data_IF_810776390957
#
_entry.id   IF_810776390957
#
_cell.length_a   1.000
_cell.length_b   1.000
_cell.length_c   1.000
_cell.angle_alpha   90.00
_cell.angle_beta   90.00
_cell.angle_gamma   90.00
#
_symmetry.space_group_name_H-M   'P 1'
#
loop_
_entity.id
_entity.type
_entity.pdbx_description
1 polymer ?
#
# COMPACT_ATOMS: atom_id res chain seq x y z
N UNK A 1 8.97 7.14 14.74
CA UNK A 1 8.90 5.60 14.62
C UNK A 1 10.85 5.18 14.42
N UNK A 2 10.85 5.42 16.01
CA UNK A 2 12.53 4.97 16.51
C UNK A 2 12.18 3.60 16.50
N UNK A 3 12.36 2.87 15.67
CA UNK A 3 12.42 1.27 15.39
C UNK A 3 13.84 1.10 14.73
N UNK A 4 14.87 0.19 15.57
CA UNK A 4 15.88 -0.41 14.52
C UNK A 4 15.06 -1.25 13.30
N UNK A 5 15.89 -1.24 12.05
CA UNK A 5 14.98 -1.55 10.71
C UNK A 5 14.82 -3.45 11.24
N UNK A 6 13.84 -3.90 10.70
CA UNK A 6 13.32 -5.10 10.68
C UNK A 6 12.78 -5.70 9.55
N UNK A 7 12.91 -6.95 9.23
CA UNK A 7 12.21 -7.71 8.26
C UNK A 7 10.56 -7.70 8.35
N UNK A 8 9.96 -7.94 6.98
CA UNK A 8 8.52 -8.34 6.99
C UNK A 8 8.22 -9.53 5.82
N UNK A 9 8.13 -10.48 6.21
CA UNK A 9 7.57 -11.01 5.37
C UNK A 9 5.92 -10.76 4.12
N UNK A 10 6.31 -10.52 2.72
CA UNK A 10 5.70 -9.96 2.17
C UNK A 10 5.23 -11.44 1.11
N UNK A 11 6.01 -12.32 1.36
CA UNK A 11 5.41 -13.71 0.90
C UNK A 11 4.36 -13.69 0.15
N UNK A 12 2.98 -13.30 0.84
CA UNK A 12 1.62 -13.22 0.19
C UNK A 12 1.68 -11.54 -1.29
N UNK A 13 2.04 -11.33 -1.44
CA UNK A 13 2.45 -10.33 -2.34
C UNK A 13 2.93 -10.74 -3.24
N UNK A 14 2.47 -10.30 -4.46
CA UNK A 14 3.06 -10.56 -5.98
C UNK A 14 4.19 -9.95 -6.60
N UNK A 15 4.58 -10.27 -7.44
CA UNK A 15 5.37 -9.55 -8.65
C UNK A 15 5.12 -9.76 -9.85
N UNK A 16 4.71 -8.47 -10.36
CA UNK A 16 4.27 -8.47 -12.41
C UNK A 16 5.17 -8.18 -12.74
N UNK A 17 5.80 -8.70 -13.78
CA UNK A 17 6.77 -8.31 -14.80
C UNK A 17 5.74 -7.44 -16.10
N UNK A 18 5.83 -6.51 -16.20
CA UNK A 18 5.16 -5.51 -17.84
C UNK A 18 6.54 -5.65 -18.46
N UNK A 19 6.57 -6.21 -20.02
CA UNK A 19 8.06 -6.01 -20.76
C UNK A 19 7.29 -5.72 -22.41
N UNK A 20 7.98 -5.67 -23.28
CA UNK A 20 7.83 -5.14 -24.44
C UNK A 20 7.69 -3.99 -25.07
N UNK A 21 8.19 -3.73 -26.19
CA UNK A 21 8.68 -2.45 -26.69
C UNK A 21 7.55 -1.37 -25.99
N UNK A 22 6.23 -1.66 -25.99
CA UNK A 22 5.38 -0.42 -26.03
C UNK A 22 4.73 -0.70 -24.07
N UNK A 23 5.93 -1.55 -23.23
CA UNK A 23 5.53 -1.53 -21.57
C UNK A 23 5.43 -0.36 -20.98
N UNK A 24 6.25 0.57 -21.09
CA UNK A 24 5.86 1.99 -20.45
C UNK A 24 5.24 3.11 -20.66
N UNK A 25 4.62 2.70 -22.05
CA UNK A 25 3.80 3.58 -22.56
C UNK A 25 2.54 3.30 -22.46
N UNK A 26 1.93 1.58 -22.35
CA UNK A 26 0.83 1.22 -21.78
C UNK A 26 0.53 1.17 -20.51
N UNK A 27 1.67 1.38 -19.51
CA UNK A 27 1.67 1.37 -18.22
C UNK A 27 1.33 3.16 -17.78
N UNK A 28 1.99 4.05 -18.40
CA UNK A 28 1.70 5.18 -18.76
C UNK A 28 0.38 5.26 -18.72
N UNK A 29 -0.37 4.84 -19.58
CA UNK A 29 -1.86 4.77 -20.06
C UNK A 29 -2.96 4.02 -18.92
N UNK A 30 -2.55 3.08 -18.34
CA UNK A 30 -3.15 2.55 -17.47
C UNK A 30 -2.80 2.57 -15.96
N UNK A 31 -2.16 3.32 -15.48
CA UNK A 31 -1.34 3.66 -14.34
C UNK A 31 -1.89 4.92 -13.86
N UNK A 32 -2.01 5.17 -12.46
CA UNK A 32 -2.44 6.40 -12.15
C UNK A 32 -0.54 7.46 -12.02
N UNK A 33 0.43 6.23 -11.57
CA UNK A 33 1.87 6.83 -11.66
C UNK A 33 2.14 7.18 -12.53
N UNK A 34 3.17 8.33 -12.56
CA UNK A 34 3.72 9.12 -14.02
C UNK A 34 5.36 8.27 -13.72
N UNK A 35 4.96 7.13 -15.32
CA UNK A 35 6.07 6.25 -15.50
C UNK A 35 7.14 6.73 -15.88
N UNK A 36 7.52 7.91 -16.64
CA UNK A 36 8.53 8.70 -17.31
C UNK A 36 9.33 8.87 -15.99
N UNK A 37 9.05 8.96 -14.50
CA UNK A 37 9.53 9.50 -13.33
C UNK A 37 10.02 8.09 -12.60
N UNK A 38 9.74 7.18 -13.10
CA UNK A 38 10.51 5.78 -12.14
C UNK A 38 12.03 5.24 -12.46
N UNK A 39 12.52 4.67 -11.80
CA UNK A 39 13.68 4.05 -11.54
C UNK A 39 14.04 3.39 -11.21
N UNK A 40 15.26 2.56 -11.37
CA UNK A 40 16.21 1.03 -11.14
C UNK A 40 15.90 0.91 -9.75
N UNK A 41 15.92 1.98 -9.10
CA UNK A 41 16.16 2.08 -7.70
C UNK A 41 15.47 2.24 -6.65
N UNK A 42 13.95 2.95 -6.89
CA UNK A 42 13.39 3.57 -5.84
C UNK A 42 11.78 3.37 -6.81
N UNK A 43 11.15 2.75 -6.14
CA UNK A 43 9.84 2.31 -6.34
C UNK A 43 8.59 3.49 -6.35
N UNK A 44 7.75 3.63 -6.85
CA UNK A 44 6.20 4.20 -6.75
C UNK A 44 5.18 3.56 -6.13
N UNK A 45 4.56 4.15 -5.22
CA UNK A 45 3.00 3.48 -5.51
C UNK A 45 2.55 3.95 -6.93
N UNK A 46 1.38 3.00 -7.40
CA UNK A 46 0.21 3.15 -8.23
C UNK A 46 -0.87 2.25 -7.98
N UNK A 47 -2.18 3.18 -8.32
CA UNK A 47 -3.26 2.78 -8.25
C UNK A 47 -3.58 1.80 -9.98
N UNK A 48 -4.11 1.19 -9.86
CA UNK A 48 -5.14 0.69 -11.17
C UNK A 48 -6.51 0.86 -11.06
N UNK A 49 -6.89 1.38 -12.09
CA UNK A 49 -8.51 2.16 -11.28
C UNK A 49 -9.71 1.04 -12.47
N UNK A 50 -10.55 0.86 -12.58
CA UNK A 50 -11.54 0.91 -13.27
C UNK A 50 -12.23 2.32 -13.87
N UNK A 51 -12.56 2.34 -14.68
CA UNK A 51 -13.28 3.63 -15.72
C UNK A 51 -14.07 4.03 -15.06
N UNK A 52 -14.77 3.44 -13.92
CA UNK A 52 -15.23 4.39 -12.76
C UNK A 52 -14.48 5.25 -11.71
N UNK A 53 -13.69 5.24 -11.85
CA UNK A 53 -12.16 5.62 -10.75
C UNK A 53 -12.24 4.86 -9.53
N UNK A 54 -12.51 3.55 -9.57
CA UNK A 54 -12.49 3.02 -8.66
C UNK A 54 -11.33 1.90 -8.61
N UNK A 55 -10.67 1.74 -7.44
CA UNK A 55 -9.63 1.07 -7.17
C UNK A 55 -9.29 -0.66 -7.03
N UNK A 56 -9.23 -1.48 -8.76
CA UNK A 56 -8.27 -2.46 -8.81
C UNK A 56 -7.29 -3.35 -7.83
N UNK A 57 -6.27 -2.51 -7.88
CA UNK A 57 -4.86 -2.77 -7.30
C UNK A 57 -4.34 -1.51 -6.59
N UNK A 58 -3.22 -1.74 -5.59
CA UNK A 58 -2.48 -0.91 -5.04
C UNK A 58 -1.19 -1.96 -5.41
N UNK A 59 -0.19 -1.28 -6.41
CA UNK A 59 1.05 -2.08 -6.55
C UNK A 59 2.51 -0.68 -6.37
N UNK A 60 3.94 -0.77 -6.48
CA UNK A 60 5.08 -0.07 -6.61
C UNK A 60 5.29 -0.82 -7.85
N UNK A 61 5.74 0.59 -8.57
CA UNK A 61 5.74 0.47 -9.69
C UNK A 61 7.67 0.77 -9.61
N UNK A 62 8.87 -0.14 -10.45
CA UNK A 62 10.04 0.33 -10.57
C UNK A 62 10.58 -0.07 -12.15
N UNK A 63 10.92 0.83 -12.31
CA UNK A 63 11.62 0.44 -13.44
C UNK A 63 12.35 -0.53 -13.49
N UNK A 64 12.72 -1.61 -14.48
CA UNK A 64 13.95 -2.66 -14.86
C UNK A 64 15.30 -1.73 -15.06
N UNK A 65 16.37 -3.12 -15.11
CA UNK A 65 17.77 -2.24 -14.63
C UNK A 65 18.09 -2.21 -16.41
N UNK A 66 17.30 -2.53 -17.85
CA UNK A 66 17.29 -2.27 -18.95
C UNK A 66 16.76 -0.89 -19.60
N UNK A 67 15.66 -0.47 -18.67
CA UNK A 67 15.13 0.52 -19.04
C UNK A 67 13.44 0.34 -20.03
N UNK A 68 13.65 -0.94 -20.52
CA UNK A 68 12.51 -1.50 -20.91
C UNK A 68 11.18 -1.73 -20.63
N UNK A 69 11.13 -2.50 -19.37
CA UNK A 69 10.29 -2.92 -18.77
C UNK A 69 10.08 -2.29 -17.68
N UNK A 70 8.72 -2.83 -16.84
CA UNK A 70 8.31 -2.58 -15.42
C UNK A 70 8.04 -4.01 -14.39
N UNK A 71 8.57 -3.32 -13.69
CA UNK A 71 8.53 -4.42 -12.15
C UNK A 71 7.21 -3.72 -11.82
N UNK A 72 6.20 -4.55 -11.17
CA UNK A 72 5.23 -4.34 -10.27
C UNK A 72 5.20 -5.51 -9.03
N UNK A 73 5.35 -4.63 -7.83
CA UNK A 73 4.97 -5.15 -6.45
C UNK A 73 3.63 -4.84 -6.17
N UNK A 74 3.03 -5.95 -6.28
CA UNK A 74 1.07 -5.90 -6.01
C UNK A 74 1.10 -6.72 -4.88
N UNK A 75 0.30 -5.27 -4.14
CA UNK A 75 -0.41 -6.02 -2.86
C UNK A 75 -1.49 -7.34 -3.09
N UNK A 76 -1.47 -8.09 -1.88
CA UNK A 76 -2.71 -9.42 -1.71
C UNK A 76 -3.76 -8.90 -2.50
N UNK A 77 -4.39 -8.14 -1.88
CA UNK A 77 -6.01 -8.36 -2.37
C UNK A 77 -6.13 -7.41 -3.89
N UNK A 78 -4.86 -7.04 -4.98
CA UNK A 78 -5.04 -6.83 -6.25
C UNK A 78 -4.53 -7.79 -7.08
N UNK A 79 -3.52 -8.64 -6.14
CA UNK A 79 -2.73 -9.55 -6.86
C UNK A 79 -3.66 -10.58 -7.61
N UNK A 80 -5.13 -11.06 -7.67
CA UNK A 80 -5.60 -11.78 -8.55
C UNK A 80 -6.20 -11.24 -9.76
N UNK A 81 -6.85 -10.11 -9.06
CA UNK A 81 -7.82 -9.08 -10.02
C UNK A 81 -6.61 -8.31 -11.40
N UNK A 82 -4.93 -7.77 -10.83
CA UNK A 82 -4.84 -6.96 -11.57
C UNK A 82 -4.43 -7.71 -13.15
N UNK A 83 -3.97 -8.89 -13.06
CA UNK A 83 -3.25 -8.92 -14.58
C UNK A 83 -4.73 -9.10 -15.59
N UNK A 84 -5.62 -10.04 -14.95
CA UNK A 84 -7.08 -10.08 -16.17
C UNK A 84 -7.56 -8.62 -16.21
N UNK A 85 -7.18 -7.11 -15.72
CA UNK A 85 -7.60 -6.60 -15.82
C UNK A 85 -6.24 -5.66 -16.84
N UNK A 86 -5.18 -5.42 -16.70
CA UNK A 86 -4.37 -5.37 -17.59
C UNK A 86 -4.66 -5.92 -19.19
N UNK A 87 -4.77 -7.19 -19.27
CA UNK A 87 -5.19 -7.76 -20.35
C UNK A 87 -6.53 -7.77 -21.46
N UNK A 88 -7.21 -6.93 -20.09
CA UNK A 88 -8.13 -6.27 -21.11
C UNK A 88 -8.49 -5.35 -21.45
N UNK A 89 -7.21 -4.19 -20.79
CA UNK A 89 -6.97 -3.09 -21.38
C UNK A 89 -6.16 -3.05 -23.10
N UNK A 90 -5.45 -4.03 -22.88
CA UNK A 90 -4.28 -4.46 -24.03
C UNK A 90 -4.95 -4.52 -25.11
N UNK A 91 -4.87 -3.68 -25.99
CA UNK A 91 -5.32 -3.68 -27.80
C UNK A 91 -4.84 -4.15 -28.49
N UNK A 92 -3.63 -3.54 -28.84
CA UNK A 92 -2.26 -3.24 -30.09
C UNK A 92 -1.17 -3.47 -29.64
N UNK A 93 -1.09 -2.95 -28.46
CA UNK A 93 0.45 -2.97 -27.43
C UNK A 93 1.00 -3.97 -27.75
N UNK A 94 2.52 -3.97 -28.05
CA UNK A 94 3.19 -5.11 -28.04
C UNK A 94 4.23 -5.43 -26.45
N UNK A 95 2.97 -5.62 -25.41
CA UNK A 95 3.37 -5.85 -24.27
C UNK A 95 3.32 -7.33 -23.85
N UNK A 96 3.82 -8.49 -23.04
CA UNK A 96 3.52 -9.11 -22.12
C UNK A 96 4.12 -9.03 -20.87
N UNK A 97 3.41 -10.02 -20.17
CA UNK A 97 2.49 -10.07 -18.79
C UNK A 97 3.62 -11.15 -17.87
N UNK A 98 4.87 -11.08 -17.37
CA UNK A 98 5.50 -12.30 -16.75
C UNK A 98 4.65 -12.25 -15.01
N UNK A 99 3.81 -13.43 -15.25
CA UNK A 99 2.87 -13.45 -13.51
C UNK A 99 3.85 -14.41 -12.76
N UNK A 100 3.63 -14.68 -11.15
CA UNK A 100 4.71 -15.12 -10.53
C UNK A 100 5.76 -16.11 -10.46
N UNK A 101 5.51 -16.84 -11.59
CA UNK A 101 6.62 -17.80 -12.14
C UNK A 101 7.68 -17.34 -12.56
N UNK A 102 9.02 -17.58 -11.94
CA UNK A 102 10.16 -17.26 -11.91
C UNK A 102 10.00 -15.93 -12.02
N UNK A 103 9.27 -15.29 -11.52
CA UNK A 103 9.76 -14.19 -10.70
C UNK A 103 10.41 -13.84 -9.49
N UNK A 104 11.27 -12.59 -9.16
CA UNK A 104 11.82 -12.58 -7.44
C UNK A 104 11.08 -13.07 -6.78
N UNK A 105 11.51 -13.66 -5.23
CA UNK A 105 11.12 -12.90 -4.20
C UNK A 105 11.32 -11.95 -3.40
N UNK A 106 9.66 -11.34 -2.92
CA UNK A 106 9.83 -10.30 -2.26
C UNK A 106 10.27 -10.34 -0.45
N UNK A 107 11.08 -9.55 -0.70
CA UNK A 107 10.79 -9.05 1.02
C UNK A 107 11.58 -7.92 1.16
N UNK A 108 10.51 -7.48 2.43
CA UNK A 108 10.52 -5.64 2.84
C UNK A 108 11.56 -5.83 4.06
N UNK A 109 12.41 -4.38 3.99
CA UNK A 109 13.02 -3.96 5.45
C UNK A 109 12.31 -2.60 5.57
N UNK A 110 12.04 -2.65 6.64
CA UNK A 110 11.16 -1.53 7.39
C UNK A 110 12.18 -1.05 8.72
N UNK A 111 11.75 0.46 9.25
CA UNK A 111 12.08 0.79 10.05
C UNK A 111 13.74 1.69 9.74
N UNK A 112 14.48 2.10 10.97
CA UNK A 112 15.35 3.33 10.73
C UNK A 112 16.23 2.38 10.28
N UNK A 113 17.24 3.18 9.03
CA UNK A 113 18.54 2.39 8.47
C UNK A 113 18.20 1.93 7.60
N UNK A 114 17.11 1.24 7.38
CA UNK A 114 16.51 -0.23 6.58
C UNK A 114 17.38 0.14 4.92
N UNK A 115 17.58 0.80 3.99
CA UNK A 115 18.17 1.22 3.08
C UNK A 115 19.63 0.48 3.45
N UNK A 116 20.03 1.24 4.57
CA UNK A 116 21.46 0.84 4.67
C UNK A 116 21.49 -0.95 5.12
N UNK A 117 20.63 -1.68 5.91
CA UNK A 117 20.63 -2.81 6.41
C UNK A 117 20.44 -3.38 5.25
N UNK A 118 19.13 -3.08 4.05
CA UNK A 118 18.58 -3.30 2.63
C UNK A 118 20.04 -4.38 2.05
N UNK A 119 20.77 -3.32 1.82
CA UNK A 119 21.77 -2.93 0.69
C UNK A 119 23.16 -4.14 1.16
N UNK A 120 23.48 -3.97 2.56
CA UNK A 120 24.42 -4.81 3.32
C UNK A 120 24.23 -6.14 3.29
N UNK A 121 22.38 -6.61 3.85
CA UNK A 121 21.86 -7.71 3.24
C UNK A 121 22.06 -8.09 1.86
N UNK A 122 21.68 -7.36 0.99
CA UNK A 122 21.56 -8.01 -0.25
C UNK A 122 23.26 -8.22 -0.76
N UNK A 123 24.50 -7.37 0.01
CA UNK A 123 25.81 -7.68 -0.47
C UNK A 123 26.18 -9.03 -0.63
N UNK A 124 25.33 -9.58 0.38
CA UNK A 124 26.04 -11.59 0.87
C UNK A 124 24.99 -12.26 0.22
N UNK A 125 24.27 -11.85 -1.09
CA UNK A 125 23.03 -12.90 -1.74
C UNK A 125 23.89 -12.50 -3.34
N UNK A 126 23.50 -13.68 -4.43
CA UNK A 126 23.55 -13.44 -5.76
C UNK A 126 22.27 -13.23 -6.21
N UNK A 127 22.33 -12.20 -7.43
CA UNK A 127 20.75 -11.95 -7.90
C UNK A 127 20.03 -11.36 -7.38
N UNK A 128 20.23 -10.11 -6.72
CA UNK A 128 19.53 -9.07 -6.11
C UNK A 128 19.37 -8.14 -6.89
N UNK A 129 17.99 -7.16 -6.46
CA UNK A 129 17.75 -5.73 -6.71
C UNK A 129 17.53 -5.63 -4.90
N UNK A 130 17.90 -4.33 -4.69
CA UNK A 130 17.48 -3.23 -3.62
C UNK A 130 16.97 -2.27 -4.17
N UNK A 131 15.39 -1.92 -3.54
CA UNK A 131 14.53 -0.98 -4.27
C UNK A 131 13.89 0.01 -3.13
N UNK A 132 14.53 1.48 -2.69
CA UNK A 132 13.67 2.22 -2.48
C UNK A 132 12.44 2.64 -2.13
N UNK A 133 11.43 2.62 -1.31
CA UNK A 133 10.16 2.77 -1.84
C UNK A 133 9.84 3.65 -0.13
N UNK A 134 9.44 4.81 0.17
CA UNK A 134 8.95 4.99 1.45
C UNK A 134 7.71 3.77 1.71
N UNK A 135 7.37 4.22 3.03
CA UNK A 135 8.51 4.16 4.31
C UNK A 135 8.99 2.76 4.52
N UNK A 136 9.51 1.51 3.27
CA UNK A 136 9.91 0.49 3.31
C UNK A 136 11.04 0.24 1.70
N UNK A 137 12.05 -0.41 2.28
CA UNK A 137 13.18 -0.67 1.34
C UNK A 137 12.58 -2.36 0.87
N UNK A 138 12.52 -2.72 -0.72
CA UNK A 138 12.31 -3.86 -0.91
C UNK A 138 13.46 -4.63 -1.36
N UNK A 139 13.36 -5.90 -1.09
CA UNK A 139 14.55 -7.17 -1.59
C UNK A 139 14.02 -7.74 -2.59
N UNK A 140 14.70 -7.63 -3.69
CA UNK A 140 13.98 -8.77 -4.51
C UNK A 140 15.02 -9.53 -5.08
N UNK A 141 14.71 -10.85 -4.98
CA UNK A 141 16.12 -12.17 -4.30
C UNK A 141 15.31 -12.99 -5.98
N UNK A 142 16.27 -13.20 -6.24
CA UNK A 142 16.30 -14.23 -7.70
C UNK A 142 15.64 -15.67 -7.08
N UNK A 143 14.51 -16.43 -8.05
CA UNK A 143 13.80 -17.63 -7.46
C UNK A 143 14.66 -18.44 -7.47
N UNK A 144 14.70 -19.27 -6.22
CA UNK A 144 15.79 -20.46 -5.76
C UNK A 144 16.66 -19.70 -4.47
N UNK A 145 16.98 -18.37 -4.62
CA UNK A 145 17.41 -18.17 -2.96
C UNK A 145 16.48 -18.13 -1.96
N UNK A 146 16.99 -19.02 -1.10
CA UNK A 146 16.13 -19.40 0.08
C UNK A 146 16.30 -17.95 1.01
N UNK A 147 15.74 -17.87 2.07
CA UNK A 147 15.79 -16.43 3.23
C UNK A 147 16.85 -16.82 3.40
N UNK A 148 18.45 -16.00 3.31
CA UNK A 148 19.09 -15.49 4.05
C UNK A 148 19.12 -16.21 5.39
N UNK A 149 20.13 -17.07 5.71
CA UNK A 149 20.44 -17.55 7.25
C UNK A 149 20.65 -16.35 8.46
N UNK A 150 20.88 -16.14 9.25
CA UNK A 150 21.87 -14.98 10.06
C UNK A 150 22.64 -14.50 9.69
N UNK A 151 22.69 -13.31 8.81
CA UNK A 151 23.81 -12.38 8.85
C UNK A 151 23.87 -11.69 10.08
N UNK A 152 25.41 -11.98 10.40
CA UNK A 152 25.82 -11.28 11.53
C UNK A 152 25.86 -9.75 11.38
N UNK A 153 25.06 -9.48 13.00
CA UNK A 153 24.60 -7.76 12.71
C UNK A 153 23.47 -6.95 12.32
N UNK A 154 22.49 -7.97 11.55
CA UNK A 154 21.68 -7.74 11.04
C UNK A 154 20.30 -8.21 11.76
N UNK A 155 19.45 -7.47 12.16
CA UNK A 155 17.91 -8.23 12.52
C UNK A 155 17.23 -9.10 12.03
N UNK A 156 17.57 -10.82 12.27
CA UNK A 156 17.06 -11.71 11.39
C UNK A 156 15.95 -12.04 11.87
N UNK A 157 15.05 -11.79 12.89
CA UNK A 157 13.98 -12.21 13.11
C UNK A 157 12.60 -11.58 12.22
N UNK A 158 12.52 -12.20 11.07
CA UNK A 158 10.42 -11.93 10.90
C UNK A 158 9.80 -11.59 12.33
N UNK A 159 9.34 -9.97 12.40
CA UNK A 159 8.62 -9.65 13.80
C UNK A 159 7.16 -10.46 13.33
N UNK A 160 6.46 -10.56 14.68
CA UNK A 160 5.08 -11.38 14.78
C UNK A 160 3.92 -11.06 13.59
N UNK A 161 3.07 -11.35 13.46
CA UNK A 161 2.24 -10.82 12.42
C UNK A 161 1.74 -9.56 12.53
N UNK A 162 1.01 -9.87 14.36
CA UNK A 162 0.33 -8.71 14.57
C UNK A 162 1.26 -7.45 14.96
N UNK A 163 3.34 -7.65 14.92
CA UNK A 163 4.06 -6.42 14.75
C UNK A 163 3.76 -5.87 13.44
N UNK A 164 3.57 -6.72 12.56
CA UNK A 164 3.87 -6.65 10.70
C UNK A 164 2.55 -5.70 10.94
N UNK A 165 1.16 -6.12 10.94
CA UNK A 165 -0.03 -5.45 11.31
C UNK A 165 -0.07 -4.15 11.82
N UNK A 166 0.54 -3.99 12.72
CA UNK A 166 0.67 -2.76 13.31
C UNK A 166 1.74 -1.63 12.77
N UNK A 167 2.68 -2.46 12.45
CA UNK A 167 3.58 -1.53 11.37
C UNK A 167 2.30 -1.01 10.15
N UNK A 168 2.11 -2.10 9.60
CA UNK A 168 1.17 -1.79 8.42
C UNK A 168 0.03 -0.61 8.15
N UNK A 169 -0.67 -0.71 9.75
CA UNK A 169 -1.48 0.05 10.00
C UNK A 169 -0.78 1.72 10.30
N UNK A 170 -0.14 1.62 11.36
CA UNK A 170 0.70 2.78 11.62
C UNK A 170 1.87 3.51 10.27
N UNK A 171 1.97 3.10 9.33
CA UNK A 171 2.38 3.52 8.01
C UNK A 171 1.33 4.17 7.14
N UNK A 172 0.43 3.48 7.10
CA UNK A 172 -0.97 3.84 6.33
C UNK A 172 -0.89 3.07 4.80
N UNK A 173 -0.49 1.60 5.01
CA UNK A 173 -0.14 1.04 3.66
C UNK A 173 -1.64 0.44 3.78
N UNK A 174 -2.61 0.49 2.87
CA UNK A 174 -4.09 -0.60 2.78
C UNK A 174 -3.73 -1.29 2.20
N UNK A 175 -4.83 -2.62 2.61
CA UNK A 175 -5.14 -3.77 1.97
C UNK A 175 -6.31 -4.00 1.13
N UNK A 176 -6.03 -3.99 -0.01
CA UNK A 176 -7.42 -4.56 -0.97
C UNK A 176 -8.12 -5.70 -0.52
N UNK A 177 -9.71 -5.25 -0.46
CA UNK A 177 -10.54 -6.65 0.08
C UNK A 177 -10.41 -5.84 1.34
N UNK A 178 -9.88 -5.14 2.39
CA UNK A 178 -9.87 -5.24 3.96
C UNK A 178 -9.83 -3.48 3.82
N UNK A 179 -9.09 -3.14 3.67
CA UNK A 179 -9.16 -1.25 3.39
C UNK A 179 -9.90 -0.42 2.57
N UNK A 180 -9.88 -0.98 1.47
CA UNK A 180 -10.80 -1.04 0.35
C UNK A 180 -10.97 -1.98 -0.41
N UNK A 181 -11.63 -1.54 -1.44
CA UNK A 181 -12.76 -2.16 -2.58
C UNK A 181 -13.43 -1.38 -3.63
N UNK A 182 -14.09 -1.88 -4.70
CA UNK A 182 -14.69 -1.81 -5.76
C UNK A 182 -15.87 -0.53 -5.19
N UNK A 183 -16.05 -0.24 -4.57
CA UNK A 183 -17.34 0.29 -3.66
C UNK A 183 -16.33 1.71 -3.49
N UNK A 184 -15.27 1.87 -3.39
CA UNK A 184 -14.30 3.16 -3.03
C UNK A 184 -14.07 3.62 -4.44
N UNK A 185 -13.77 5.02 -4.11
CA UNK A 185 -13.29 6.01 -5.65
C UNK A 185 -11.40 6.51 -4.93
N UNK A 186 -10.69 6.17 -6.23
CA UNK A 186 -9.45 6.20 -5.46
C UNK A 186 -9.01 7.53 -4.83
N UNK A 187 -9.21 8.42 -4.56
CA UNK A 187 -9.52 9.75 -4.22
C UNK A 187 -9.87 9.67 -2.84
N UNK A 188 -10.55 8.73 -2.22
CA UNK A 188 -11.16 8.23 -0.89
C UNK A 188 -10.27 7.55 -0.44
N UNK A 189 -9.16 7.13 -0.70
CA UNK A 189 -7.79 6.02 -0.20
C UNK A 189 -7.00 6.57 0.61
N UNK A 190 -7.16 8.47 0.30
CA UNK A 190 -5.54 9.30 0.55
C UNK A 190 -4.72 9.06 0.34
N UNK A 191 -4.23 8.64 -0.85
CA UNK A 191 -2.37 8.06 -1.12
C UNK A 191 -2.56 8.81 -2.43
N UNK A 192 -2.02 10.51 -2.08
CA UNK A 192 -2.20 11.23 -3.39
C UNK A 192 -0.36 11.15 -3.90
N UNK A 193 -0.03 10.55 -3.16
CA UNK A 193 1.82 9.69 -3.65
C UNK A 193 1.54 8.59 -4.61
N UNK A 194 0.57 8.31 -4.93
CA UNK A 194 -0.08 6.91 -5.42
C UNK A 194 -0.72 7.44 -6.92
N UNK A 195 -1.31 9.00 -7.29
CA UNK A 195 -1.69 9.37 -8.40
C UNK A 195 -0.89 10.75 -8.56
N UNK A 196 -0.28 10.69 -10.11
CA UNK A 196 -0.04 11.89 -10.91
C UNK A 196 -0.98 12.55 -11.61
N UNK A 197 -1.62 14.08 -11.14
CA UNK A 197 -2.71 14.75 -11.67
C UNK A 197 -1.39 15.52 -13.46
N UNK A 198 -0.14 15.35 -13.44
CA UNK A 198 0.17 16.20 -13.77
C UNK A 198 0.99 15.16 -15.21
N UNK A 199 0.60 14.15 -15.25
CA UNK A 199 0.66 13.34 -16.65
C UNK A 199 -0.09 13.13 -17.06
N UNK A 200 0.00 12.62 -18.65
CA UNK A 200 -1.14 12.42 -19.51
C UNK A 200 -2.73 11.54 -19.27
N UNK A 201 -3.42 11.42 -19.67
CA UNK A 201 -4.08 10.39 -19.68
C UNK A 201 -4.03 9.29 -18.96
N UNK A 202 -5.09 8.58 -17.96
CA UNK A 202 -5.27 7.34 -17.64
C UNK A 202 -6.31 6.83 -17.42
N UNK A 203 -6.54 5.50 -16.82
CA UNK A 203 -7.75 5.16 -16.85
C UNK A 203 -8.73 5.41 -15.55
N UNK A 204 -9.87 6.17 -15.67
CA UNK A 204 -10.44 6.72 -14.29
C UNK A 204 -9.96 8.14 -14.12
N UNK A 205 -9.36 8.70 -14.48
CA UNK A 205 -8.91 9.86 -14.33
C UNK A 205 -9.99 10.84 -13.95
N UNK A 206 -11.13 10.67 -15.34
CA UNK A 206 -11.61 11.67 -15.21
C UNK A 206 -12.57 11.89 -14.15
N UNK A 207 -13.11 10.50 -13.34
CA UNK A 207 -13.69 10.87 -12.22
C UNK A 207 -12.20 11.32 -10.76
N UNK A 208 -10.96 10.82 -10.63
CA UNK A 208 -10.50 11.23 -9.92
C UNK A 208 -10.48 12.93 -10.56
N UNK A 209 -10.17 13.56 -11.52
CA UNK A 209 -9.93 14.96 -11.66
C UNK A 209 -10.87 15.42 -10.93
N UNK A 210 -12.27 14.94 -11.42
CA UNK A 210 -13.61 15.68 -11.14
C UNK A 210 -13.62 15.73 -9.63
N UNK A 211 -13.00 14.63 -8.90
CA UNK A 211 -13.58 14.76 -7.21
C UNK A 211 -12.19 15.22 -6.58
N UNK A 212 -11.19 15.52 -7.27
CA UNK A 212 -10.09 16.51 -6.62
C UNK A 212 -10.34 17.93 -6.54
N UNK A 213 -10.59 17.93 -8.11
CA UNK A 213 -11.00 19.57 -8.29
C UNK A 213 -11.79 20.59 -7.70
N UNK A 214 -12.96 19.59 -7.54
CA UNK A 214 -14.53 20.07 -6.87
C UNK A 214 -14.43 19.78 -5.68
N UNK A 215 -13.15 19.38 -4.95
CA UNK A 215 -13.51 19.46 -3.60
C UNK A 215 -14.36 17.97 -2.94
N UNK A 216 -14.78 17.54 -4.04
CA UNK A 216 -16.08 16.22 -3.79
C UNK A 216 -16.03 15.07 -3.34
N UNK A 217 -15.02 14.63 -2.64
CA UNK A 217 -14.47 13.52 -1.99
C UNK A 217 -15.60 13.29 -0.89
N UNK A 218 -16.49 12.60 -0.21
CA UNK A 218 -16.90 12.35 0.52
C UNK A 218 -16.77 11.83 2.20
N UNK A 219 -15.49 11.02 1.14
CA UNK A 219 -14.83 10.21 3.19
C UNK A 219 -13.32 10.24 2.77
N UNK A 220 -12.39 10.17 3.78
CA UNK A 220 -10.99 10.06 3.48
C UNK A 220 -11.34 8.67 4.03
N UNK A 221 -9.83 7.81 3.80
CA UNK A 221 -9.48 7.38 4.57
C UNK A 221 -8.25 7.79 5.95
N UNK A 222 -8.76 7.27 7.15
CA UNK A 222 -7.92 7.74 8.03
C UNK A 222 -6.74 6.81 8.87
N UNK A 223 -5.69 7.38 9.37
CA UNK A 223 -5.39 6.35 11.05
C UNK A 223 -5.59 6.96 12.06
N UNK A 224 -6.26 6.10 12.81
CA UNK A 224 -6.27 6.40 14.46
C UNK A 224 -5.71 5.61 15.39
N UNK A 225 -5.96 5.95 16.20
CA UNK A 225 -5.48 5.28 17.51
C UNK A 225 -6.40 5.61 19.24
N UNK A 226 -6.13 4.26 20.03
CA UNK A 226 -7.17 3.91 20.64
C UNK A 226 -7.13 3.18 22.10
N UNK A 227 -7.88 3.46 23.08
CA UNK A 227 -7.02 2.96 24.05
C UNK A 227 -7.09 1.08 24.18
N UNK A 228 -5.79 0.67 24.56
CA UNK A 228 -5.83 -0.96 23.66
C UNK A 228 -6.75 -1.81 25.16
N UNK A 229 -7.01 -1.16 25.82
CA UNK A 229 -8.24 -2.33 26.76
C UNK A 229 -9.22 -2.37 25.84
N UNK A 230 -9.57 -1.52 25.44
CA UNK A 230 -10.78 -2.33 24.19
C UNK A 230 -11.05 -3.06 23.20
N UNK A 231 -9.81 -3.72 23.36
CA UNK A 231 -9.03 -4.80 22.46
C UNK A 231 -9.16 -4.49 20.88
N UNK A 232 -9.57 -5.59 20.04
CA UNK A 232 -9.37 -5.39 18.56
C UNK A 232 -10.86 -5.26 17.97
N UNK A 233 -10.63 -4.07 17.66
CA UNK A 233 -12.34 -3.40 17.50
C UNK A 233 -12.67 -4.05 15.97
N UNK A 234 -13.74 -4.45 15.97
CA UNK A 234 -14.32 -5.12 14.85
C UNK A 234 -14.39 -4.15 13.56
N UNK A 235 -14.16 -5.08 12.48
CA UNK A 235 -13.72 -4.03 11.00
C UNK A 235 -15.41 -4.01 10.32
N UNK A 236 -15.73 -3.04 10.12
CA UNK A 236 -17.01 -2.45 9.32
C UNK A 236 -17.90 -2.01 11.16
N UNK A 237 -17.79 -1.91 12.20
CA UNK A 237 -17.83 -0.89 13.30
C UNK A 237 -18.21 0.40 13.02
N UNK A 238 -19.38 0.78 13.46
CA UNK A 238 -19.62 2.29 12.58
C UNK A 238 -18.73 3.45 13.64
N UNK A 239 -18.07 4.94 13.06
CA UNK A 239 -16.92 5.46 13.58
C UNK A 239 -18.53 6.28 13.78
N UNK A 240 -18.66 7.28 14.89
CA UNK A 240 -19.22 8.58 15.22
C UNK A 240 -18.85 9.53 15.57
N UNK A 241 -19.16 10.62 14.71
CA UNK A 241 -19.14 11.90 14.96
C UNK A 241 -20.17 12.55 15.97
N UNK A 242 -20.24 14.32 16.77
CA UNK A 242 -21.31 14.65 17.19
C UNK A 242 -22.24 14.82 16.17
N UNK A 243 -22.23 14.63 14.96
CA UNK A 243 -23.27 14.59 14.07
C UNK A 243 -23.84 13.68 13.83
N UNK A 244 -23.41 11.93 14.40
CA UNK A 244 -24.04 10.76 14.29
C UNK A 244 -23.05 10.21 13.71
N UNK A 245 -23.47 9.03 13.00
CA UNK A 245 -22.86 8.08 11.99
C UNK A 245 -22.04 9.01 10.90
N UNK A 246 -20.85 8.63 10.72
CA UNK A 246 -19.47 9.43 10.54
C UNK A 246 -18.61 8.85 9.05
N UNK A 247 -18.44 7.10 9.82
CA UNK A 247 -17.24 6.39 9.04
C UNK A 247 -17.32 4.81 9.47
N UNK A 248 -16.56 4.60 9.36
CA UNK A 248 -16.10 2.64 9.72
C UNK A 248 -14.79 2.52 9.73
N UNK A 249 -15.03 1.83 10.72
CA UNK A 249 -13.42 0.61 10.77
C UNK A 249 -13.10 -0.05 9.68
N UNK A 250 -12.25 -0.11 9.18
CA UNK A 250 -11.58 -1.16 8.03
C UNK A 250 -10.54 -2.42 8.89
N UNK A 251 -9.28 -1.53 9.13
CA UNK A 251 -8.50 -2.38 10.19
C UNK A 251 -8.04 -1.94 11.79
N UNK A 252 -8.21 -3.04 12.57
CA UNK A 252 -7.52 -2.80 13.51
C UNK A 252 -6.37 -3.51 14.65
N UNK A 253 -5.54 -3.38 15.16
CA UNK A 253 -4.26 -4.03 16.20
C UNK A 253 -4.12 -3.24 17.17
N UNK A 254 -3.89 -4.51 18.38
CA UNK A 254 -3.23 -3.86 19.34
C UNK A 254 -1.62 -4.08 19.04
N UNK A 255 -1.21 -3.04 19.01
CA UNK A 255 0.59 -3.11 18.68
C UNK A 255 1.19 -3.55 20.21
N UNK A 256 1.96 -4.51 20.04
CA UNK A 256 2.70 -5.28 20.78
C UNK A 256 3.73 -4.56 21.31
N UNK A 257 4.11 -4.53 22.44
CA UNK A 257 5.51 -3.69 23.74
C UNK A 257 4.17 -2.35 23.92
N UNK A 258 3.52 -1.81 23.23
CA UNK A 258 3.19 -0.32 23.89
C UNK A 258 1.37 -0.76 24.43
N UNK A 259 1.05 -1.69 23.93
CA UNK A 259 -0.48 -2.06 24.45
C UNK A 259 -1.70 -1.07 23.54
N UNK A 260 -1.20 0.11 22.85
CA UNK A 260 -2.23 0.43 22.11
C UNK A 260 -2.98 0.51 21.01
N UNK A 261 -4.03 0.37 20.67
CA UNK A 261 -4.76 0.08 19.44
C UNK A 261 -4.50 1.28 18.34
N UNK A 262 -3.99 0.53 17.54
CA UNK A 262 -3.86 1.13 16.28
C UNK A 262 -5.07 0.82 15.35
N UNK A 263 -5.21 1.56 14.39
CA UNK A 263 -6.55 1.25 13.18
C UNK A 263 -6.70 2.29 12.06
N UNK A 264 -7.48 1.61 11.23
CA UNK A 264 -7.41 2.67 9.69
C UNK A 264 -9.39 2.36 9.58
N UNK A 265 -9.89 3.20 8.91
CA UNK A 265 -10.97 3.37 8.60
C UNK A 265 -11.47 4.62 7.47
N UNK A 266 -12.69 4.73 7.81
CA UNK A 266 -12.98 6.21 6.85
C UNK A 266 -13.85 6.86 7.60
N UNK A 267 -13.78 8.08 7.61
CA UNK A 267 -14.46 9.60 7.69
C UNK A 267 -15.14 9.84 6.82
N UNK A 268 -16.13 10.72 6.85
CA UNK A 268 -17.23 12.07 5.76
C UNK A 268 -15.80 13.04 6.47
N UNK A 269 -15.56 13.74 5.14
CA UNK A 269 -15.47 15.12 5.02
C UNK A 269 -15.41 15.55 6.30
N UNK A 270 -17.11 16.20 6.17
CA UNK A 270 -17.55 16.84 7.47
C UNK A 270 -17.09 16.56 9.19
N UNK A 271 -16.94 15.35 9.07
CA UNK A 271 -16.70 14.70 10.55
C UNK A 271 -15.11 15.28 10.60
N UNK A 272 -14.14 15.08 9.61
CA UNK A 272 -12.70 15.95 9.77
C UNK A 272 -12.74 17.46 9.93
N UNK A 273 -13.65 18.34 9.04
CA UNK A 273 -13.34 19.56 8.88
C UNK A 273 -14.15 19.78 10.61
N UNK A 274 -14.94 19.25 11.24
CA UNK A 274 -15.37 19.56 12.38
C UNK A 274 -14.92 18.52 13.27
N UNK A 275 -13.46 18.34 14.32
CA UNK A 275 -12.69 17.67 15.28
C UNK A 275 -13.41 17.15 16.09
N UNK A 276 -14.86 16.80 16.13
CA UNK A 276 -15.62 16.65 17.58
C UNK A 276 -15.14 14.90 18.03
N UNK A 277 -15.17 14.84 19.20
CA UNK A 277 -15.02 13.01 19.78
C UNK A 277 -14.99 11.81 19.01
N UNK A 278 -14.64 11.23 18.10
CA UNK A 278 -14.90 10.01 17.27
C UNK A 278 -15.06 8.90 18.10
N UNK A 279 -15.90 8.48 18.10
CA UNK A 279 -16.28 7.18 18.72
C UNK A 279 -16.60 5.87 18.36
N UNK A 280 -16.49 4.62 18.91
CA UNK A 280 -17.24 3.43 18.24
C UNK A 280 -17.59 2.54 19.22
N UNK A 281 -18.87 2.13 19.27
CA UNK A 281 -19.70 1.32 20.15
C UNK A 281 -19.64 0.15 19.83
N UNK A 282 -19.22 -0.53 20.66
CA UNK A 282 -18.92 -2.10 21.44
C UNK A 282 -20.16 -2.89 22.31
N UNK A 283 -21.03 -3.38 21.83
CA UNK A 283 -22.09 -3.19 22.87
C UNK A 283 -22.48 -2.07 23.41
N UNK A 284 -22.33 -2.38 24.81
CA UNK A 284 -22.29 -1.37 25.51
C UNK A 284 -21.22 -0.61 25.77
N UNK A 285 -20.34 -0.49 25.00
CA UNK A 285 -18.94 0.02 25.28
C UNK A 285 -18.62 1.17 24.55
N UNK A 286 -18.46 2.56 25.06
CA UNK A 286 -18.34 3.60 23.83
C UNK A 286 -16.61 3.68 24.10
N UNK A 287 -15.95 3.68 23.08
CA UNK A 287 -14.42 3.52 22.47
C UNK A 287 -14.04 5.07 22.00
N UNK A 288 -13.62 5.78 22.52
CA UNK A 288 -12.87 7.30 22.23
C UNK A 288 -11.63 6.87 21.46
N UNK A 289 -11.80 7.70 20.08
CA UNK A 289 -10.97 7.14 18.88
C UNK A 289 -9.91 8.81 18.53
N UNK A 290 -8.34 8.79 18.51
CA UNK A 290 -7.96 9.66 18.16
C UNK A 290 -7.31 9.78 16.50
N UNK A 291 -8.00 10.52 16.10
CA UNK A 291 -7.84 10.54 14.39
C UNK A 291 -6.13 11.02 14.84
N UNK A 292 -5.29 10.93 13.71
CA UNK A 292 -4.28 11.28 13.75
C UNK A 292 -3.75 10.85 12.19
N UNK A 293 -3.00 11.82 11.30
CA UNK A 293 -1.78 11.78 10.24
C UNK A 293 -1.35 10.81 10.41
N UNK A 294 -0.29 9.87 9.16
CA UNK A 294 0.24 8.97 8.87
C UNK A 294 1.63 9.92 8.61
N UNK A 295 2.96 9.01 9.52
CA UNK A 295 2.68 8.25 10.95
C UNK A 295 2.20 7.64 11.85
N UNK A 296 1.34 6.92 12.36
CA UNK A 296 0.74 6.89 13.67
C UNK A 296 1.91 6.63 14.87
#
# INVERSE_FOLDING_TARGET
MDRPAFFLDFCDWAVVGITGPDAREFLQDVGTQDVTTLRPDAAKPTLFLSEKGRPIALAWAILDQGGEGVTLLVEPGGRDALLPHLDRLRVMEEVAFAGPMGMPRLHCVAGEGRSAVAREWAATLPGRAVVDADPVTFLLLHPGVEKPGKVAGLPTSAISPEAAEAWRIAVGIPRGGVDFDLERIATELSLPEAISLDKGCFVGQEVVARTTQRGAVRRHRIGFRYPGQAGVLPRGAELRAAAGPSGFITSTVIEPGTGRGLGMGYLTTEALQNPVEVSTIQGTVTTHIEVASWPL
#
